data_IF_658257697661
#
_entry.id   IF_658257697661
#
_cell.length_a   1.000
_cell.length_b   1.000
_cell.length_c   1.000
_cell.angle_alpha   90.00
_cell.angle_beta   90.00
_cell.angle_gamma   90.00
#
_symmetry.space_group_name_H-M   'P 1'
#
loop_
_entity.id
_entity.type
_entity.pdbx_description
1 polymer ?
2 non-polymer ?
3 non-polymer ?
4 water ?
#
# COMPACT_ATOMS: atom_id res chain seq x y z
N UNK A 1 -15.72 -14.73 9.32
CA UNK A 1 -14.93 -15.07 8.14
C UNK A 1 -15.76 -14.77 6.90
N UNK A 2 -15.10 -14.26 5.87
CA UNK A 2 -15.66 -14.20 4.52
C UNK A 2 -14.53 -14.42 3.53
N UNK A 3 -14.80 -15.25 2.53
CA UNK A 3 -13.77 -15.69 1.59
C UNK A 3 -13.39 -14.56 0.64
N UNK A 4 -14.37 -13.77 0.21
CA UNK A 4 -14.10 -12.62 -0.63
C UNK A 4 -13.13 -11.69 0.09
N UNK A 5 -13.48 -11.28 1.30
CA UNK A 5 -12.63 -10.37 2.07
C UNK A 5 -11.22 -10.92 2.27
N UNK A 6 -11.14 -12.16 2.74
CA UNK A 6 -9.85 -12.77 3.01
C UNK A 6 -9.04 -12.87 1.75
N UNK A 7 -9.64 -13.42 0.69
CA UNK A 7 -8.92 -13.59 -0.55
C UNK A 7 -8.47 -12.24 -1.09
N UNK A 8 -9.33 -11.23 -0.91
CA UNK A 8 -8.98 -9.85 -1.30
C UNK A 8 -7.77 -9.31 -0.51
N UNK A 9 -7.78 -9.45 0.82
CA UNK A 9 -6.64 -8.98 1.62
C UNK A 9 -5.33 -9.71 1.32
N UNK A 10 -5.39 -11.03 1.19
CA UNK A 10 -4.19 -11.80 0.85
C UNK A 10 -3.67 -11.42 -0.54
N UNK A 11 -4.58 -11.26 -1.50
CA UNK A 11 -4.18 -10.85 -2.84
C UNK A 11 -3.43 -9.51 -2.79
N UNK A 12 -3.90 -8.58 -1.96
CA UNK A 12 -3.22 -7.30 -1.76
C UNK A 12 -1.79 -7.49 -1.23
N UNK A 13 -1.56 -8.51 -0.42
CA UNK A 13 -0.21 -8.80 0.11
C UNK A 13 0.78 -9.22 -0.95
N UNK A 14 0.28 -9.53 -2.15
CA UNK A 14 1.09 -9.95 -3.26
C UNK A 14 1.97 -8.80 -3.73
N UNK A 15 1.52 -7.58 -3.44
CA UNK A 15 2.29 -6.42 -3.82
C UNK A 15 3.61 -6.35 -3.05
N UNK A 16 3.58 -6.37 -1.70
CA UNK A 16 4.90 -6.45 -1.05
C UNK A 16 5.62 -7.79 -1.18
N UNK A 17 4.88 -8.90 -1.34
CA UNK A 17 5.53 -10.19 -1.53
C UNK A 17 6.35 -10.18 -2.83
N UNK A 18 5.82 -9.48 -3.83
CA UNK A 18 6.53 -9.32 -5.09
C UNK A 18 7.84 -8.56 -4.94
N UNK A 19 7.80 -7.42 -4.25
CA UNK A 19 8.98 -6.65 -3.91
C UNK A 19 10.05 -7.54 -3.35
N UNK A 20 9.65 -8.40 -2.43
CA UNK A 20 10.58 -9.27 -1.75
C UNK A 20 11.11 -10.36 -2.66
N UNK A 21 10.26 -10.87 -3.54
CA UNK A 21 10.67 -11.88 -4.49
C UNK A 21 11.71 -11.33 -5.45
N UNK A 22 11.51 -10.07 -5.83
CA UNK A 22 12.33 -9.44 -6.85
C UNK A 22 13.64 -8.89 -6.28
N UNK A 23 13.60 -8.35 -5.08
CA UNK A 23 14.78 -7.76 -4.51
C UNK A 23 15.22 -8.52 -3.27
N UNK A 24 15.48 -9.81 -3.44
CA UNK A 24 15.66 -10.75 -2.33
C UNK A 24 16.65 -10.28 -1.26
N UNK A 25 16.13 -9.71 -0.16
CA UNK A 25 16.88 -9.20 0.98
C UNK A 25 17.11 -10.19 2.13
N UNK A 26 18.30 -10.31 2.74
CA UNK A 26 19.57 -9.59 2.49
C UNK A 26 19.48 -8.07 2.24
N UNK A 39 21.44 -19.69 7.57
CA UNK A 39 19.98 -19.79 7.67
C UNK A 39 19.43 -20.47 6.45
N UNK A 40 18.67 -21.56 6.63
CA UNK A 40 18.15 -22.37 5.53
C UNK A 40 17.14 -21.56 4.72
N UNK A 41 17.09 -21.73 3.41
CA UNK A 41 16.38 -20.78 2.55
C UNK A 41 14.85 -20.79 2.67
N UNK A 42 14.27 -21.76 3.35
CA UNK A 42 12.83 -21.75 3.48
C UNK A 42 12.36 -20.80 4.57
N UNK A 43 13.23 -20.41 5.50
CA UNK A 43 12.84 -19.53 6.62
C UNK A 43 12.18 -18.19 6.17
N UNK A 44 12.80 -17.49 5.24
CA UNK A 44 12.32 -16.18 4.76
C UNK A 44 10.91 -16.24 4.14
N UNK A 45 10.71 -17.11 3.12
CA UNK A 45 9.34 -17.10 2.58
C UNK A 45 8.34 -17.72 3.58
N UNK A 46 8.80 -18.67 4.40
CA UNK A 46 7.93 -19.25 5.41
C UNK A 46 7.55 -18.20 6.43
N UNK A 47 8.51 -17.39 6.83
CA UNK A 47 8.23 -16.29 7.76
C UNK A 47 7.22 -15.31 7.17
N UNK A 48 7.38 -15.00 5.87
CA UNK A 48 6.49 -14.07 5.17
C UNK A 48 5.09 -14.59 4.83
N UNK A 49 5.00 -15.85 4.39
CA UNK A 49 3.69 -16.44 4.19
C UNK A 49 2.88 -16.39 5.49
N UNK A 50 3.52 -16.74 6.61
CA UNK A 50 2.84 -16.68 7.89
C UNK A 50 2.36 -15.25 8.14
N UNK A 51 3.22 -14.26 7.93
CA UNK A 51 2.86 -12.85 8.18
C UNK A 51 1.70 -12.40 7.31
N UNK A 52 1.74 -12.76 6.04
CA UNK A 52 0.68 -12.37 5.13
C UNK A 52 -0.64 -13.06 5.50
N UNK A 53 -0.56 -14.30 5.96
CA UNK A 53 -1.77 -15.05 6.33
C UNK A 53 -2.37 -14.44 7.62
N UNK A 54 -1.51 -14.22 8.61
CA UNK A 54 -1.92 -13.61 9.88
C UNK A 54 -2.61 -12.27 9.68
N UNK A 55 -2.07 -11.43 8.81
CA UNK A 55 -2.62 -10.08 8.68
C UNK A 55 -3.86 -10.01 7.78
N UNK A 56 -3.98 -10.96 6.86
CA UNK A 56 -5.18 -11.05 6.01
C UNK A 56 -6.35 -11.60 6.83
N UNK A 57 -6.02 -12.48 7.76
CA UNK A 57 -7.01 -13.07 8.64
C UNK A 57 -7.56 -12.00 9.57
N UNK A 58 -6.65 -11.20 10.14
CA UNK A 58 -7.03 -10.12 11.04
C UNK A 58 -7.87 -9.04 10.34
N UNK A 59 -7.41 -8.58 9.18
CA UNK A 59 -8.19 -7.58 8.42
C UNK A 59 -9.58 -8.10 8.04
N UNK A 60 -9.65 -9.38 7.69
CA UNK A 60 -10.92 -9.99 7.35
C UNK A 60 -11.89 -9.94 8.54
N UNK A 61 -11.41 -10.30 9.73
CA UNK A 61 -12.26 -10.22 10.93
C UNK A 61 -12.73 -8.80 11.17
N UNK A 62 -11.79 -7.87 11.11
CA UNK A 62 -12.07 -6.47 11.39
C UNK A 62 -13.00 -5.85 10.33
N UNK A 63 -12.91 -6.30 9.08
CA UNK A 63 -13.63 -5.69 7.97
C UNK A 63 -15.14 -5.88 8.06
N UNK A 64 -15.55 -6.78 8.95
CA UNK A 64 -16.95 -7.13 9.14
C UNK A 64 -17.61 -6.37 10.27
N UNK A 65 -16.81 -5.78 11.16
CA UNK A 65 -17.33 -5.10 12.32
C UNK A 65 -17.71 -3.66 12.02
N UNK A 66 -18.64 -3.13 12.81
CA UNK A 66 -19.03 -1.73 12.70
C UNK A 66 -17.92 -0.86 13.24
N UNK A 67 -17.77 0.34 12.69
CA UNK A 67 -16.74 1.25 13.17
C UNK A 67 -15.31 0.96 12.75
N UNK A 68 -15.14 0.09 11.76
CA UNK A 68 -13.81 -0.36 11.39
C UNK A 68 -13.12 0.47 10.30
N UNK A 69 -13.73 1.58 9.87
CA UNK A 69 -13.22 2.38 8.77
C UNK A 69 -11.81 2.87 9.00
N UNK A 70 -11.58 3.42 10.19
CA UNK A 70 -10.31 3.98 10.61
C UNK A 70 -9.21 2.92 10.68
N UNK A 71 -9.54 1.76 11.24
CA UNK A 71 -8.57 0.66 11.28
C UNK A 71 -8.23 0.22 9.85
N UNK A 72 -9.23 0.19 8.98
CA UNK A 72 -9.00 -0.24 7.61
C UNK A 72 -8.23 0.83 6.81
N UNK A 73 -8.47 2.10 7.13
CA UNK A 73 -7.64 3.18 6.59
C UNK A 73 -6.18 3.02 7.04
N UNK A 74 -5.97 2.60 8.28
CA UNK A 74 -4.62 2.38 8.77
C UNK A 74 -4.04 1.20 8.02
N UNK A 75 -4.83 0.16 7.85
CA UNK A 75 -4.35 -1.04 7.16
C UNK A 75 -3.87 -0.78 5.71
N UNK A 76 -4.59 0.06 4.97
CA UNK A 76 -4.18 0.38 3.62
C UNK A 76 -2.82 1.06 3.68
N UNK A 77 -2.69 2.01 4.60
CA UNK A 77 -1.49 2.81 4.80
C UNK A 77 -0.25 1.97 5.13
N UNK A 78 -0.32 1.09 6.13
CA UNK A 78 0.87 0.26 6.44
C UNK A 78 1.22 -0.61 5.25
N UNK A 79 0.19 -1.00 4.48
CA UNK A 79 0.41 -1.96 3.44
C UNK A 79 1.19 -1.30 2.32
N UNK A 80 0.87 -0.05 2.05
CA UNK A 80 1.48 0.66 0.95
C UNK A 80 2.92 1.06 1.28
N UNK A 81 3.15 1.47 2.53
CA UNK A 81 4.50 1.86 2.93
C UNK A 81 5.40 0.64 3.11
N UNK A 82 4.83 -0.49 3.53
CA UNK A 82 5.51 -1.78 3.40
C UNK A 82 6.00 -2.02 1.95
N UNK A 83 5.10 -1.87 1.00
CA UNK A 83 5.44 -2.12 -0.40
C UNK A 83 6.50 -1.15 -0.91
N UNK A 84 6.42 0.09 -0.44
CA UNK A 84 7.38 1.12 -0.79
C UNK A 84 8.76 0.85 -0.17
N UNK A 85 8.78 0.35 1.06
CA UNK A 85 10.02 0.34 1.80
C UNK A 85 11.12 -0.48 1.12
N UNK A 86 10.80 -1.71 0.75
CA UNK A 86 11.78 -2.64 0.24
C UNK A 86 12.51 -2.12 -1.01
N UNK A 87 11.77 -1.62 -2.03
CA UNK A 87 12.46 -1.07 -3.21
C UNK A 87 13.22 0.23 -2.95
N UNK A 88 12.95 0.94 -1.86
CA UNK A 88 13.67 2.16 -1.60
C UNK A 88 14.95 1.84 -0.81
N UNK A 89 14.89 0.83 0.04
CA UNK A 89 16.07 0.50 0.81
C UNK A 89 16.98 -0.42 0.02
N UNK A 90 16.41 -1.46 -0.58
CA UNK A 90 17.19 -2.48 -1.26
C UNK A 90 17.28 -2.22 -2.74
N UNK A 91 16.33 -1.48 -3.28
CA UNK A 91 16.35 -1.18 -4.70
C UNK A 91 17.24 0.02 -5.00
N UNK A 92 16.73 1.21 -4.69
CA UNK A 92 17.41 2.48 -4.94
C UNK A 92 18.58 2.74 -4.02
N UNK A 93 18.74 1.86 -3.05
CA UNK A 93 19.57 2.07 -1.88
C UNK A 93 19.67 3.54 -1.45
N UNK A 94 18.52 4.21 -1.37
CA UNK A 94 18.44 5.55 -0.80
C UNK A 94 18.11 5.50 0.69
N UNK A 95 19.15 5.41 1.51
CA UNK A 95 19.00 5.08 2.92
C UNK A 95 18.25 6.10 3.77
N UNK A 96 18.26 7.35 3.36
CA UNK A 96 17.61 8.39 4.15
C UNK A 96 16.11 8.39 3.85
N UNK A 97 15.79 8.47 2.56
CA UNK A 97 14.43 8.28 2.10
C UNK A 97 13.82 7.01 2.71
N UNK A 98 14.59 5.93 2.69
CA UNK A 98 14.13 4.65 3.22
C UNK A 98 13.94 4.65 4.73
N UNK A 99 14.57 5.58 5.43
CA UNK A 99 14.39 5.68 6.87
C UNK A 99 13.06 6.30 7.23
N UNK A 100 12.68 7.34 6.47
CA UNK A 100 11.43 8.03 6.71
C UNK A 100 10.27 7.09 6.41
N UNK A 101 10.40 6.36 5.29
CA UNK A 101 9.35 5.44 4.87
C UNK A 101 9.14 4.41 5.95
N UNK A 102 10.21 3.77 6.41
CA UNK A 102 10.09 2.69 7.38
C UNK A 102 9.54 3.18 8.75
N UNK A 103 9.77 4.43 9.13
CA UNK A 103 9.25 4.91 10.41
C UNK A 103 7.79 5.25 10.28
N UNK A 104 7.42 5.74 9.11
CA UNK A 104 6.03 6.03 8.81
C UNK A 104 5.29 4.70 8.70
N UNK A 105 5.94 3.71 8.12
CA UNK A 105 5.39 2.36 8.01
C UNK A 105 5.15 1.76 9.39
N UNK A 106 6.20 1.79 10.22
CA UNK A 106 6.15 1.27 11.59
C UNK A 106 4.99 1.87 12.34
N UNK A 107 4.78 3.17 12.12
CA UNK A 107 3.74 3.91 12.81
C UNK A 107 2.34 3.38 12.41
N UNK A 108 2.12 3.15 11.13
CA UNK A 108 0.84 2.59 10.68
C UNK A 108 0.64 1.11 11.05
N UNK A 109 1.72 0.31 11.00
CA UNK A 109 1.65 -1.06 11.52
C UNK A 109 1.17 -1.05 12.99
N UNK A 110 1.79 -0.20 13.81
CA UNK A 110 1.37 -0.05 15.21
C UNK A 110 -0.05 0.48 15.31
N UNK A 111 -0.39 1.43 14.44
CA UNK A 111 -1.73 2.05 14.43
C UNK A 111 -2.82 1.03 14.06
N UNK A 112 -2.51 0.21 13.07
CA UNK A 112 -3.42 -0.86 12.66
C UNK A 112 -3.63 -1.81 13.81
N UNK A 113 -2.51 -2.30 14.36
CA UNK A 113 -2.55 -3.22 15.47
C UNK A 113 -3.44 -2.72 16.57
N UNK A 114 -3.27 -1.45 16.94
CA UNK A 114 -4.00 -0.92 18.08
C UNK A 114 -5.48 -0.68 17.77
N UNK A 115 -5.76 -0.16 16.59
CA UNK A 115 -7.13 0.00 16.15
C UNK A 115 -7.80 -1.37 15.98
N UNK A 116 -7.03 -2.37 15.56
CA UNK A 116 -7.57 -3.73 15.51
C UNK A 116 -7.96 -4.20 16.91
N UNK A 117 -7.08 -3.96 17.89
CA UNK A 117 -7.26 -4.37 19.28
C UNK A 117 -8.56 -3.79 19.86
N UNK A 118 -8.91 -2.58 19.46
CA UNK A 118 -10.05 -1.90 20.05
C UNK A 118 -11.35 -2.35 19.42
N UNK A 119 -11.27 -3.15 18.35
CA UNK A 119 -12.44 -3.75 17.73
C UNK A 119 -12.47 -5.26 17.95
N UNK A 120 -11.29 -5.87 18.02
CA UNK A 120 -11.17 -7.31 18.12
C UNK A 120 -9.78 -7.72 18.59
N UNK A 121 -9.72 -8.28 19.79
CA UNK A 121 -8.48 -8.74 20.41
C UNK A 121 -7.65 -9.68 19.55
N UNK A 122 -8.32 -10.65 18.91
CA UNK A 122 -7.66 -11.60 18.02
C UNK A 122 -6.92 -10.91 16.87
N UNK A 123 -7.59 -9.97 16.23
CA UNK A 123 -7.01 -9.20 15.14
C UNK A 123 -5.74 -8.49 15.56
N UNK A 124 -5.75 -7.93 16.77
CA UNK A 124 -4.57 -7.26 17.30
C UNK A 124 -3.45 -8.25 17.63
N UNK A 125 -3.82 -9.37 18.24
CA UNK A 125 -2.85 -10.39 18.56
C UNK A 125 -2.18 -10.89 17.28
N UNK A 126 -2.97 -11.08 16.25
CA UNK A 126 -2.46 -11.60 14.98
C UNK A 126 -1.50 -10.63 14.29
N UNK A 127 -1.54 -9.35 14.66
CA UNK A 127 -0.58 -8.36 14.16
C UNK A 127 0.70 -8.16 14.98
N UNK A 128 0.76 -8.71 16.19
CA UNK A 128 1.95 -8.53 16.99
C UNK A 128 3.23 -9.00 16.27
N UNK A 129 3.24 -10.23 15.69
CA UNK A 129 4.49 -10.65 15.04
C UNK A 129 4.92 -9.78 13.85
N UNK A 130 3.98 -9.05 13.28
CA UNK A 130 4.27 -8.19 12.14
C UNK A 130 4.83 -6.87 12.61
N UNK A 131 4.35 -6.37 13.74
CA UNK A 131 5.00 -5.23 14.38
C UNK A 131 6.44 -5.56 14.76
N UNK A 132 6.70 -6.83 15.10
CA UNK A 132 8.04 -7.27 15.43
C UNK A 132 8.94 -7.20 14.20
N UNK A 133 8.48 -7.70 13.04
CA UNK A 133 9.26 -7.49 11.83
C UNK A 133 9.51 -6.00 11.52
N UNK A 134 8.49 -5.17 11.71
CA UNK A 134 8.58 -3.75 11.36
C UNK A 134 9.56 -3.05 12.25
N UNK A 135 9.71 -3.58 13.46
CA UNK A 135 10.70 -3.10 14.43
C UNK A 135 12.11 -3.55 14.04
N UNK A 136 12.20 -4.74 13.46
CA UNK A 136 13.44 -5.22 12.91
C UNK A 136 13.88 -4.36 11.72
N UNK A 137 12.92 -4.06 10.86
CA UNK A 137 13.13 -3.29 9.64
C UNK A 137 13.66 -1.90 9.93
N UNK A 138 13.05 -1.26 10.92
CA UNK A 138 13.45 0.05 11.39
C UNK A 138 14.87 0.04 12.00
N UNK A 139 15.16 -0.98 12.79
CA UNK A 139 16.49 -1.10 13.40
C UNK A 139 17.59 -1.27 12.38
N UNK A 140 17.37 -2.19 11.44
CA UNK A 140 18.33 -2.43 10.37
C UNK A 140 18.59 -1.14 9.61
N UNK A 141 17.54 -0.37 9.41
CA UNK A 141 17.64 0.78 8.54
C UNK A 141 18.17 2.00 9.27
N UNK A 142 18.04 2.06 10.59
CA UNK A 142 18.63 3.16 11.36
C UNK A 142 20.16 3.16 11.28
N UNK A 143 20.71 2.02 10.90
CA UNK A 143 22.15 1.76 10.94
C UNK A 143 22.82 1.97 9.61
N UNK A 144 22.32 1.20 8.64
CA UNK A 144 22.58 1.41 7.24
C UNK A 144 22.65 2.89 7.05
N UNK A 145 21.65 3.56 7.63
CA UNK A 145 21.57 5.01 7.71
C UNK A 145 22.89 5.72 8.04
N UNK A 146 23.20 5.92 9.31
CA UNK A 146 24.31 6.79 9.61
C UNK A 146 25.65 6.04 9.60
N UNK A 147 25.72 5.02 8.73
CA UNK A 147 27.00 4.59 8.18
C UNK A 147 27.16 5.31 6.84
N UNK A 148 26.03 5.65 6.22
CA UNK A 148 25.99 6.27 4.91
C UNK A 148 25.45 7.70 4.96
N UNK A 149 25.49 8.29 6.15
CA UNK A 149 24.84 9.58 6.38
C UNK A 149 25.47 10.72 5.63
N UNK A 150 26.76 10.56 5.30
CA UNK A 150 27.53 11.64 4.70
C UNK A 150 27.70 11.47 3.18
N UNK A 151 27.22 10.34 2.65
CA UNK A 151 27.14 10.14 1.20
C UNK A 151 25.79 10.53 0.65
N UNK A 152 25.66 11.77 0.13
CA UNK A 152 24.36 12.29 -0.31
C UNK A 152 23.76 11.49 -1.46
N UNK A 153 24.50 10.55 -2.05
CA UNK A 153 23.92 9.61 -3.00
C UNK A 153 23.15 8.50 -2.30
N UNK A 154 23.65 8.09 -1.14
CA UNK A 154 22.88 7.19 -0.29
C UNK A 154 21.65 7.93 0.22
N UNK A 155 21.81 9.17 0.69
CA UNK A 155 20.66 9.96 1.13
C UNK A 155 19.64 10.15 0.00
N UNK B 1 -16.64 14.26 6.19
CA UNK B 1 -17.01 14.30 7.60
C UNK B 1 -16.03 13.77 8.58
N UNK B 2 -14.88 13.26 8.13
CA UNK B 2 -13.87 13.03 9.13
C UNK B 2 -12.44 13.30 8.65
N UNK B 3 -11.73 14.11 9.44
CA UNK B 3 -10.38 14.55 9.14
C UNK B 3 -9.37 13.44 9.40
N UNK B 4 -9.59 12.67 10.46
CA UNK B 4 -8.75 11.51 10.75
C UNK B 4 -8.76 10.57 9.57
N UNK B 5 -9.95 10.15 9.14
CA UNK B 5 -10.07 9.20 8.02
C UNK B 5 -9.38 9.74 6.80
N UNK B 6 -9.74 10.96 6.44
CA UNK B 6 -9.22 11.63 5.27
C UNK B 6 -7.72 11.77 5.35
N UNK B 7 -7.25 12.32 6.46
CA UNK B 7 -5.83 12.56 6.61
C UNK B 7 -5.09 11.22 6.57
N UNK B 8 -5.68 10.19 7.17
CA UNK B 8 -5.10 8.85 7.10
C UNK B 8 -5.05 8.33 5.66
N UNK B 9 -6.13 8.46 4.88
CA UNK B 9 -6.08 8.00 3.48
C UNK B 9 -5.08 8.80 2.62
N UNK B 10 -5.07 10.12 2.78
CA UNK B 10 -4.14 10.96 2.03
C UNK B 10 -2.69 10.64 2.40
N UNK B 11 -2.44 10.39 3.69
CA UNK B 11 -1.11 10.00 4.12
C UNK B 11 -0.70 8.71 3.41
N UNK B 12 -1.64 7.78 3.26
CA UNK B 12 -1.34 6.52 2.55
C UNK B 12 -0.93 6.79 1.10
N UNK B 13 -1.47 7.83 0.48
CA UNK B 13 -1.08 8.13 -0.90
C UNK B 13 0.38 8.56 -0.99
N UNK B 14 0.98 8.88 0.15
CA UNK B 14 2.36 9.34 0.23
C UNK B 14 3.33 8.25 -0.18
N UNK B 15 2.90 6.99 -0.03
CA UNK B 15 3.72 5.86 -0.43
C UNK B 15 3.87 5.80 -1.96
N UNK B 16 2.74 5.76 -2.73
CA UNK B 16 2.94 5.82 -4.18
C UNK B 16 3.42 7.18 -4.70
N UNK B 17 3.08 8.27 -4.02
CA UNK B 17 3.59 9.56 -4.43
C UNK B 17 5.12 9.61 -4.30
N UNK B 18 5.63 8.92 -3.28
CA UNK B 18 7.08 8.84 -3.05
C UNK B 18 7.80 8.15 -4.21
N UNK B 19 7.27 7.01 -4.63
CA UNK B 19 7.75 6.26 -5.81
C UNK B 19 7.91 7.18 -7.00
N UNK B 20 6.91 8.04 -7.18
CA UNK B 20 6.91 8.96 -8.30
C UNK B 20 7.93 10.07 -8.13
N UNK B 21 8.10 10.52 -6.88
CA UNK B 21 9.09 11.54 -6.60
C UNK B 21 10.49 11.00 -6.93
N UNK B 22 10.69 9.71 -6.70
CA UNK B 22 12.00 9.06 -6.86
C UNK B 22 12.34 8.59 -8.29
N UNK B 23 11.37 8.05 -9.02
CA UNK B 23 11.60 7.49 -10.34
C UNK B 23 10.89 8.29 -11.42
N UNK B 24 11.29 9.54 -11.54
CA UNK B 24 10.59 10.60 -12.26
C UNK B 24 10.10 10.32 -13.70
N UNK B 25 8.80 10.01 -13.87
CA UNK B 25 8.29 9.89 -15.25
C UNK B 25 7.66 11.21 -15.75
N UNK B 26 7.96 11.67 -16.97
CA UNK B 26 8.89 11.02 -17.89
C UNK B 26 10.32 11.47 -17.66
N UNK B 39 5.34 19.38 -22.45
CA UNK B 39 4.40 19.29 -21.31
C UNK B 39 4.88 20.13 -20.13
N UNK B 40 4.05 21.09 -19.68
CA UNK B 40 4.54 21.97 -18.61
C UNK B 40 4.75 21.15 -17.36
N UNK B 41 5.82 21.43 -16.61
CA UNK B 41 6.24 20.50 -15.58
C UNK B 41 5.36 20.43 -14.33
N UNK B 42 4.44 21.37 -14.17
CA UNK B 42 3.55 21.35 -13.03
C UNK B 42 2.40 20.40 -13.27
N UNK B 43 2.16 20.05 -14.54
CA UNK B 43 1.06 19.15 -14.93
C UNK B 43 1.11 17.80 -14.21
N UNK B 44 2.29 17.19 -14.16
CA UNK B 44 2.43 15.86 -13.56
C UNK B 44 2.05 15.87 -12.09
N UNK B 45 2.68 16.75 -11.28
CA UNK B 45 2.25 16.69 -9.87
C UNK B 45 0.84 17.22 -9.64
N UNK B 46 0.38 18.16 -10.46
CA UNK B 46 -0.96 18.68 -10.28
C UNK B 46 -2.00 17.60 -10.53
N UNK B 47 -1.80 16.79 -11.56
CA UNK B 47 -2.71 15.67 -11.83
C UNK B 47 -2.68 14.67 -10.69
N UNK B 48 -1.49 14.35 -10.21
CA UNK B 48 -1.38 13.38 -9.12
C UNK B 48 -1.89 13.93 -7.80
N UNK B 49 -1.62 15.20 -7.51
CA UNK B 49 -2.21 15.83 -6.33
C UNK B 49 -3.75 15.74 -6.43
N UNK B 50 -4.32 16.06 -7.59
CA UNK B 50 -5.76 15.94 -7.79
C UNK B 50 -6.24 14.49 -7.59
N UNK B 51 -5.53 13.52 -8.17
CA UNK B 51 -5.89 12.11 -8.08
C UNK B 51 -5.91 11.60 -6.64
N UNK B 52 -4.92 12.03 -5.86
CA UNK B 52 -4.82 11.60 -4.46
C UNK B 52 -5.91 12.18 -3.55
N UNK B 53 -6.29 13.43 -3.78
CA UNK B 53 -7.30 14.03 -2.92
C UNK B 53 -8.66 13.41 -3.22
N UNK B 54 -8.95 13.32 -4.52
CA UNK B 54 -10.20 12.73 -5.02
C UNK B 54 -10.41 11.33 -4.46
N UNK B 55 -9.35 10.52 -4.41
CA UNK B 55 -9.54 9.14 -3.99
C UNK B 55 -9.57 9.02 -2.45
N UNK B 56 -8.94 9.98 -1.75
CA UNK B 56 -9.01 10.07 -0.28
C UNK B 56 -10.36 10.62 0.17
N UNK B 57 -10.93 11.53 -0.61
CA UNK B 57 -12.26 12.02 -0.30
C UNK B 57 -13.26 10.89 -0.46
N UNK B 58 -13.13 10.14 -1.57
CA UNK B 58 -14.01 9.01 -1.83
C UNK B 58 -13.87 7.91 -0.75
N UNK B 59 -12.64 7.52 -0.44
CA UNK B 59 -12.39 6.52 0.63
C UNK B 59 -12.93 6.99 1.99
N UNK B 60 -12.76 8.28 2.26
CA UNK B 60 -13.27 8.86 3.48
C UNK B 60 -14.79 8.71 3.59
N UNK B 61 -15.50 9.01 2.50
CA UNK B 61 -16.95 8.88 2.48
C UNK B 61 -17.40 7.44 2.75
N UNK B 62 -16.76 6.50 2.07
CA UNK B 62 -17.13 5.08 2.16
C UNK B 62 -16.77 4.45 3.52
N UNK B 63 -15.67 4.91 4.13
CA UNK B 63 -15.16 4.30 5.36
C UNK B 63 -16.11 4.53 6.51
N UNK B 64 -17.04 5.45 6.32
CA UNK B 64 -17.97 5.84 7.37
C UNK B 64 -19.27 5.03 7.27
N UNK B 65 -19.55 4.47 6.09
CA UNK B 65 -20.78 3.72 5.86
C UNK B 65 -20.64 2.28 6.32
N UNK B 66 -21.75 1.66 6.68
CA UNK B 66 -21.73 0.23 6.95
C UNK B 66 -21.79 -0.57 5.65
N UNK B 67 -21.20 -1.76 5.68
CA UNK B 67 -21.04 -2.60 4.52
C UNK B 67 -19.82 -2.20 3.72
N UNK B 68 -18.92 -1.42 4.31
CA UNK B 68 -17.84 -0.87 3.51
C UNK B 68 -16.58 -1.72 3.49
N UNK B 69 -16.58 -2.85 4.19
CA UNK B 69 -15.37 -3.65 4.34
C UNK B 69 -14.74 -4.11 3.05
N UNK B 70 -15.56 -4.66 2.15
CA UNK B 70 -15.10 -5.19 0.87
C UNK B 70 -14.56 -4.10 -0.06
N UNK B 71 -15.22 -2.95 -0.10
CA UNK B 71 -14.66 -1.84 -0.87
C UNK B 71 -13.31 -1.38 -0.27
N UNK B 72 -13.22 -1.32 1.05
CA UNK B 72 -11.97 -0.87 1.69
C UNK B 72 -10.86 -1.94 1.55
N UNK B 73 -11.21 -3.21 1.56
CA UNK B 73 -10.23 -4.22 1.19
C UNK B 73 -9.73 -3.98 -0.25
N UNK B 74 -10.65 -3.56 -1.13
CA UNK B 74 -10.27 -3.26 -2.50
C UNK B 74 -9.37 -2.04 -2.56
N UNK B 75 -9.73 -1.02 -1.80
CA UNK B 75 -8.93 0.20 -1.79
C UNK B 75 -7.47 -0.06 -1.37
N UNK B 76 -7.29 -0.89 -0.35
CA UNK B 76 -5.94 -1.21 0.09
C UNK B 76 -5.17 -1.88 -1.03
N UNK B 77 -5.81 -2.85 -1.68
CA UNK B 77 -5.19 -3.64 -2.74
C UNK B 77 -4.71 -2.81 -3.92
N UNK B 78 -5.56 -1.94 -4.46
CA UNK B 78 -5.12 -1.11 -5.59
C UNK B 78 -3.98 -0.18 -5.15
N UNK B 79 -3.97 0.20 -3.88
CA UNK B 79 -3.03 1.22 -3.45
C UNK B 79 -1.65 0.60 -3.47
N UNK B 80 -1.60 -0.67 -3.07
CA UNK B 80 -0.33 -1.35 -2.96
C UNK B 80 0.26 -1.68 -4.35
N UNK B 81 -0.58 -2.14 -5.27
CA UNK B 81 -0.15 -2.46 -6.63
C UNK B 81 0.12 -1.19 -7.45
N UNK B 82 -0.57 -0.11 -7.13
CA UNK B 82 -0.12 1.21 -7.57
C UNK B 82 1.32 1.51 -7.13
N UNK B 83 1.56 1.35 -5.83
CA UNK B 83 2.88 1.62 -5.24
C UNK B 83 3.94 0.71 -5.81
N UNK B 84 3.53 -0.55 -6.04
CA UNK B 84 4.41 -1.55 -6.61
C UNK B 84 4.73 -1.26 -8.07
N UNK B 85 3.76 -0.78 -8.85
CA UNK B 85 3.95 -0.74 -10.29
C UNK B 85 5.14 0.12 -10.76
N UNK B 86 5.21 1.35 -10.24
CA UNK B 86 6.19 2.32 -10.67
C UNK B 86 7.64 1.81 -10.45
N UNK B 87 7.96 1.27 -9.26
CA UNK B 87 9.34 0.77 -9.09
C UNK B 87 9.65 -0.48 -9.90
N UNK B 88 8.64 -1.21 -10.38
CA UNK B 88 8.90 -2.40 -11.17
C UNK B 88 9.01 -2.04 -12.65
N UNK B 89 8.28 -1.03 -13.08
CA UNK B 89 8.34 -0.66 -14.46
C UNK B 89 9.51 0.27 -14.72
N UNK B 90 9.63 1.30 -13.88
CA UNK B 90 10.59 2.36 -14.09
C UNK B 90 11.85 2.07 -13.30
N UNK B 91 11.70 1.33 -12.21
CA UNK B 91 12.84 1.04 -11.38
C UNK B 91 13.59 -0.15 -11.93
N UNK B 92 13.06 -1.34 -11.73
CA UNK B 92 13.70 -2.58 -12.15
C UNK B 92 13.66 -2.80 -13.66
N UNK B 93 12.93 -1.93 -14.36
CA UNK B 93 12.53 -2.08 -15.77
C UNK B 93 12.26 -3.51 -16.24
N UNK B 94 11.57 -4.30 -15.42
CA UNK B 94 11.13 -5.64 -15.83
C UNK B 94 9.73 -5.57 -16.43
N UNK B 95 9.68 -5.39 -17.74
CA UNK B 95 8.46 -5.07 -18.46
C UNK B 95 7.40 -6.15 -18.42
N UNK B 96 7.78 -7.39 -18.19
CA UNK B 96 6.81 -8.45 -18.19
C UNK B 96 6.15 -8.56 -16.83
N UNK B 97 7.00 -8.72 -15.82
CA UNK B 97 6.56 -8.71 -14.44
C UNK B 97 5.65 -7.50 -14.16
N UNK B 98 6.07 -6.33 -14.64
CA UNK B 98 5.31 -5.10 -14.47
C UNK B 98 3.98 -5.15 -15.22
N UNK B 99 3.87 -6.03 -16.20
CA UNK B 99 2.60 -6.15 -16.92
C UNK B 99 1.58 -6.85 -16.06
N UNK B 100 2.02 -7.89 -15.36
CA UNK B 100 1.11 -8.61 -14.51
C UNK B 100 0.69 -7.67 -13.39
N UNK B 101 1.66 -6.93 -12.86
CA UNK B 101 1.36 -5.98 -11.78
C UNK B 101 0.35 -4.96 -12.23
N UNK B 102 0.58 -4.31 -13.37
CA UNK B 102 -0.32 -3.23 -13.77
C UNK B 102 -1.74 -3.76 -14.12
N UNK B 103 -1.85 -5.00 -14.57
CA UNK B 103 -3.18 -5.56 -14.89
C UNK B 103 -3.89 -5.90 -13.61
N UNK B 104 -3.12 -6.38 -12.63
CA UNK B 104 -3.66 -6.66 -11.32
C UNK B 104 -4.06 -5.34 -10.68
N UNK B 105 -3.23 -4.31 -10.87
CA UNK B 105 -3.56 -2.98 -10.33
C UNK B 105 -4.81 -2.44 -10.97
N UNK B 106 -4.88 -2.47 -12.31
CA UNK B 106 -6.07 -1.98 -13.02
C UNK B 106 -7.32 -2.64 -12.50
N UNK B 107 -7.24 -3.93 -12.21
CA UNK B 107 -8.41 -4.69 -11.81
C UNK B 107 -8.96 -4.24 -10.44
N UNK B 108 -8.07 -4.03 -9.49
CA UNK B 108 -8.50 -3.54 -8.18
C UNK B 108 -8.99 -2.09 -8.20
N UNK B 109 -8.37 -1.24 -9.03
CA UNK B 109 -8.88 0.13 -9.18
C UNK B 109 -10.35 0.11 -9.65
N UNK B 110 -10.63 -0.68 -10.70
CA UNK B 110 -11.99 -0.81 -11.19
C UNK B 110 -12.94 -1.35 -10.11
N UNK B 111 -12.45 -2.31 -9.33
CA UNK B 111 -13.24 -2.94 -8.27
C UNK B 111 -13.54 -1.97 -7.14
N UNK B 112 -12.54 -1.19 -6.74
CA UNK B 112 -12.71 -0.16 -5.71
C UNK B 112 -13.79 0.77 -6.22
N UNK B 113 -13.60 1.26 -7.44
CA UNK B 113 -14.57 2.16 -8.08
C UNK B 113 -15.97 1.63 -8.05
N UNK B 114 -16.16 0.36 -8.42
CA UNK B 114 -17.51 -0.18 -8.53
C UNK B 114 -18.11 -0.46 -7.16
N UNK B 115 -17.32 -1.00 -6.24
CA UNK B 115 -17.81 -1.18 -4.88
C UNK B 115 -18.09 0.16 -4.19
N UNK B 116 -17.30 1.20 -4.47
CA UNK B 116 -17.63 2.53 -3.92
C UNK B 116 -19.00 2.95 -4.44
N UNK B 117 -19.20 2.77 -5.75
CA UNK B 117 -20.44 3.14 -6.44
C UNK B 117 -21.66 2.52 -5.78
N UNK B 118 -21.49 1.34 -5.19
CA UNK B 118 -22.60 0.60 -4.64
C UNK B 118 -22.95 1.11 -3.24
N UNK B 119 -22.08 1.92 -2.67
CA UNK B 119 -22.32 2.48 -1.34
C UNK B 119 -22.62 3.97 -1.39
N UNK B 120 -22.01 4.64 -2.35
CA UNK B 120 -22.09 6.08 -2.43
C UNK B 120 -21.71 6.50 -3.85
N UNK B 121 -22.68 7.11 -4.55
CA UNK B 121 -22.50 7.55 -5.93
C UNK B 121 -21.30 8.49 -6.14
N UNK B 122 -21.15 9.47 -5.24
CA UNK B 122 -20.04 10.43 -5.29
C UNK B 122 -18.66 9.74 -5.19
N UNK B 123 -18.54 8.78 -4.28
CA UNK B 123 -17.31 8.00 -4.15
C UNK B 123 -16.92 7.34 -5.46
N UNK B 124 -17.90 6.83 -6.19
CA UNK B 124 -17.65 6.21 -7.49
C UNK B 124 -17.23 7.23 -8.54
N UNK B 125 -17.92 8.36 -8.58
CA UNK B 125 -17.61 9.42 -9.54
C UNK B 125 -16.20 9.89 -9.32
N UNK B 126 -15.83 10.03 -8.04
CA UNK B 126 -14.50 10.50 -7.68
C UNK B 126 -13.37 9.55 -8.06
N UNK B 127 -13.66 8.26 -8.30
CA UNK B 127 -12.65 7.31 -8.81
C UNK B 127 -12.47 7.19 -10.34
N UNK B 128 -13.42 7.72 -11.10
CA UNK B 128 -13.36 7.61 -12.55
C UNK B 128 -12.04 8.16 -13.12
N UNK B 129 -11.61 9.39 -12.72
CA UNK B 129 -10.34 9.89 -13.31
C UNK B 129 -9.12 9.04 -12.95
N UNK B 130 -9.25 8.23 -11.90
CA UNK B 130 -8.19 7.35 -11.47
C UNK B 130 -8.23 6.04 -12.27
N UNK B 131 -9.42 5.54 -12.57
CA UNK B 131 -9.55 4.41 -13.49
C UNK B 131 -9.00 4.78 -14.87
N UNK B 132 -9.16 6.05 -15.25
CA UNK B 132 -8.64 6.57 -16.53
C UNK B 132 -7.11 6.56 -16.52
N UNK B 133 -6.50 7.07 -15.45
CA UNK B 133 -5.06 6.96 -15.31
C UNK B 133 -4.60 5.50 -15.37
N UNK B 134 -5.35 4.61 -14.73
CA UNK B 134 -4.95 3.22 -14.59
C UNK B 134 -4.96 2.50 -15.94
N UNK B 135 -5.84 2.96 -16.82
CA UNK B 135 -5.94 2.46 -18.17
C UNK B 135 -4.78 2.98 -19.05
N UNK B 136 -4.36 4.21 -18.78
CA UNK B 136 -3.20 4.75 -19.43
C UNK B 136 -1.98 3.96 -19.00
N UNK B 137 -1.92 3.66 -17.71
CA UNK B 137 -0.82 2.93 -17.11
C UNK B 137 -0.68 1.56 -17.76
N UNK B 138 -1.81 0.89 -17.91
CA UNK B 138 -1.85 -0.41 -18.57
C UNK B 138 -1.45 -0.24 -20.04
N UNK B 139 -1.97 0.80 -20.70
CA UNK B 139 -1.68 1.05 -22.10
C UNK B 139 -0.21 1.25 -22.36
N UNK B 140 0.42 2.09 -21.55
CA UNK B 140 1.85 2.32 -21.65
C UNK B 140 2.64 1.02 -21.56
N UNK B 141 2.23 0.14 -20.64
CA UNK B 141 3.05 -1.01 -20.29
C UNK B 141 2.94 -2.11 -21.35
N UNK B 142 1.89 -2.06 -22.16
CA UNK B 142 1.73 -3.07 -23.19
C UNK B 142 2.71 -2.93 -24.36
N UNK B 143 3.02 -1.70 -24.79
CA UNK B 143 4.02 -1.56 -25.86
C UNK B 143 5.46 -1.77 -25.37
N UNK B 144 5.74 -1.43 -24.13
CA UNK B 144 7.04 -1.81 -23.56
C UNK B 144 7.15 -3.34 -23.49
X LIG C 1 -1.90 -14.20 -7.15
X LIG C 1 0.88 -13.45 -0.43
X LIG C 1 1.73 -14.28 0.23
X LIG C 1 -2.91 -14.07 -6.04
X LIG C 1 1.00 -13.23 -1.93
X LIG C 1 2.31 -15.55 -0.38
X LIG C 1 8.78 -7.40 2.50
X LIG C 1 -2.70 -15.20 -5.05
X LIG C 1 0.10 -14.17 -2.71
X LIG C 1 3.72 -15.33 -0.91
X LIG C 1 -3.28 -14.83 -3.71
X LIG C 1 -1.36 -13.85 -2.43
X LIG C 1 4.70 -15.29 0.25
X LIG C 1 -2.23 -15.08 -2.64
X LIG C 1 6.06 -15.77 -0.22
X LIG C 1 7.16 -14.98 0.45
X LIG C 1 7.20 -13.59 -0.13
X LIG C 1 8.53 -12.91 0.15
X LIG C 1 9.37 -9.72 1.89
X LIG C 1 8.36 -11.49 0.67
X LIG C 1 9.33 -8.30 1.40
X LIG C 1 7.25 -11.11 1.02
X LIG C 1 8.16 -6.27 1.92
X LIG C 1 10.63 -7.88 1.02
X LIG C 1 9.46 -10.63 0.82
X LIG D 1 1.31 8.94 18.23
X LIG D 1 7.83 6.54 15.07
X LIG D 1 8.33 5.56 15.85
X LIG D 1 2.43 9.94 18.49
X LIG D 1 6.54 7.24 15.48
X LIG D 1 9.63 4.83 15.50
X LIG D 1 17.50 -4.22 17.33
X LIG D 1 3.73 9.46 17.89
X LIG D 1 6.67 8.74 15.32
X LIG D 1 9.87 3.75 16.55
X LIG D 1 4.05 10.18 16.58
X LIG D 1 6.47 9.44 16.66
X LIG D 1 11.12 2.96 16.26
X LIG D 1 5.50 10.62 16.56
X LIG D 1 10.74 1.61 15.72
X LIG D 1 11.41 0.51 16.51
X LIG D 1 12.90 0.76 16.68
X LIG D 1 13.65 -0.48 16.18
X LIG D 1 15.93 -2.77 16.19
X LIG D 1 14.92 -0.72 16.99
X LIG D 1 17.41 -3.05 16.38
X LIG D 1 15.37 0.22 17.62
X LIG D 1 18.78 -4.81 17.21
X LIG D 1 18.07 -3.37 15.17
X LIG D 1 15.39 -2.03 17.27
X LIG E 1 16.32 -9.64 6.20
X LIG E 1 15.62 -10.30 7.25
X LIG E 1 15.00 -9.31 8.21
X LIG E 1 14.00 -9.92 9.02
X LIG E 1 14.35 -10.64 10.22
X LIG E 1 14.13 -10.11 11.31
X LIG E 1 14.94 -12.09 10.16
X LIG E 1 14.10 -13.10 9.32
X LIG E 1 14.34 -8.20 7.37
X LIG E 1 13.92 -8.73 6.07
X LIG E 1 12.77 -9.56 6.01
X LIG E 1 11.81 -9.20 5.31
X LIG E 1 12.69 -10.93 6.81
X LIG E 1 11.28 -11.22 7.40
X LIG E 1 11.23 -12.14 8.67
X LIG E 1 10.60 -11.41 9.83
X LIG E 1 10.20 -12.39 11.01
X LIG E 1 9.62 -11.63 12.25
X LIG E 1 8.10 -11.90 12.48
X LIG E 1 7.80 -13.35 12.95
X LIG E 1 7.05 -14.19 11.88
X LIG E 1 6.62 -15.61 12.42
X LIG E 1 5.12 -15.82 12.49
X LIG E 1 4.62 -16.39 13.91
X LIG E 1 3.67 -17.60 13.77
X LIG E 1 2.16 -17.20 13.66
X LIG E 1 1.47 -17.73 12.40
X LIG E 1 0.75 -19.06 12.65
X LIG E 1 1.45 -19.84 13.73
X LIG F 1 -1.72 14.15 7.00
X LIG F 1 0.03 12.82 -1.37
X LIG F 1 -0.14 13.94 -2.11
X LIG F 1 -0.44 13.55 6.45
X LIG F 1 1.03 12.84 -0.24
X LIG F 1 1.07 14.76 -2.53
X LIG F 1 2.39 6.94 -9.46
X LIG F 1 -0.39 13.82 4.95
X LIG F 1 0.40 13.60 0.91
X LIG F 1 0.97 15.17 -3.98
X LIG F 1 0.98 14.32 4.54
X LIG F 1 1.20 13.46 2.18
X LIG F 1 2.14 14.65 -4.79
X LIG F 1 0.94 14.67 3.07
X LIG F 1 2.02 15.12 -6.23
X LIG F 1 3.22 14.66 -7.05
X LIG F 1 3.41 13.17 -6.87
X LIG F 1 4.13 12.54 -8.05
X LIG F 1 3.13 9.30 -9.48
X LIG F 1 3.75 11.06 -8.05
X LIG F 1 3.51 7.88 -9.10
X LIG F 1 2.81 10.72 -7.36
X LIG F 1 2.27 5.94 -8.49
X LIG F 1 4.70 7.50 -9.78
X LIG F 1 4.13 10.22 -9.11
#
# INVERSE_FOLDING_TARGET
MDWALFLTFLAACGAPATTGALLKPDEWYDNLNKPWWNPPRWVFPLAWTSLYFLMSLAAMRVAQLEGSGQALAFYAAQLAFNTLWTPVFFGMKRMATALAVVMVMWLFVAATMWAFFQLDTWAGVLFVPYLIWATAATGLNFEAMRLNWNRPEAR
MDWALFLTFLAACGAPATTGALLKPDEWYDNLNKPWWNPPRWVFPLAWTSLYFLMSLAAMRVAQLEGSGQALAFYAAQLAFNTLWTPVFFGMKRMATALAVVMVMWLFVAATMWAFFQLDTWAGVLFVPYLIWATAATGLNFEAMRLNWNRPEAR
OLC C18 C10 C9 C17 C11 C8 C24 C16 C12 C7 C15 C13 C6 C14 C5 C4 C3 C2 C21 C1 C22 O19 O25 O23 O20
OLC C18 C10 C9 C17 C11 C8 C24 C16 C12 C7 C15 C13 C6 C14 C5 C4 C3 C2 C21 C1 C22 O19 O25 O23 O20
YZY O1 C1 C2 O2 C3 O3 C4 C5 C19 O4 C20 O5 C21 C22 C23 C24 C25 C26 C27 C28 C29 C30 C31 C32 C33 C34 C35 C36 C37
OLC C18 C10 C9 C17 C11 C8 C24 C16 C12 C7 C15 C13 C6 C14 C5 C4 C3 C2 C21 C1 C22 O19 O25 O23 O20
#
